data_IF_699006209280
#
_entry.id   IF_699006209280
#
_cell.length_a   1.000
_cell.length_b   1.000
_cell.length_c   1.000
_cell.angle_alpha   90.00
_cell.angle_beta   90.00
_cell.angle_gamma   90.00
#
_symmetry.space_group_name_H-M   'P 1'
#
loop_
_entity.id
_entity.type
_entity.pdbx_description
1 polymer ?
#
# COMPACT_ATOMS: atom_id res chain seq x y z
N UNK A 1 -12.32 -1.30 -33.66
CA UNK A 1 -12.11 -0.25 -32.45
C UNK A 1 -12.24 -1.25 -30.99
N UNK A 2 -11.04 -1.05 -30.26
CA UNK A 2 -11.16 -2.26 -29.14
C UNK A 2 -11.66 -1.15 -27.82
N UNK A 3 -12.49 -1.59 -26.91
CA UNK A 3 -13.21 -0.70 -25.91
C UNK A 3 -12.01 -0.27 -25.54
N UNK A 4 -12.69 0.74 -24.25
CA UNK A 4 -11.65 1.03 -23.38
C UNK A 4 -11.71 0.67 -21.97
N UNK A 5 -10.09 -0.29 -21.84
CA UNK A 5 -9.99 -1.11 -20.79
C UNK A 5 -9.72 -0.02 -19.62
N UNK A 6 -10.71 -0.24 -19.30
CA UNK A 6 -11.25 0.30 -17.93
C UNK A 6 -10.45 -0.38 -16.85
N UNK A 7 -9.31 0.69 -16.10
CA UNK A 7 -8.23 -0.20 -15.24
C UNK A 7 -9.12 -0.73 -14.21
N UNK A 8 -9.33 -2.07 -14.27
CA UNK A 8 -10.31 -3.13 -13.38
C UNK A 8 -9.74 -2.61 -12.44
N UNK A 9 -10.19 -1.97 -11.04
CA UNK A 9 -9.83 -2.07 -9.85
C UNK A 9 -9.68 -3.14 -9.31
N UNK A 10 -7.92 -3.23 -9.41
CA UNK A 10 -7.02 -3.80 -9.02
C UNK A 10 -7.28 -4.70 -7.19
N UNK A 11 -7.53 -6.00 -7.18
CA UNK A 11 -8.06 -6.55 -5.69
C UNK A 11 -6.77 -6.24 -5.07
N UNK A 12 -6.88 -6.19 -3.74
CA UNK A 12 -6.11 -5.88 -2.63
C UNK A 12 -4.49 -6.71 -2.84
N UNK A 13 -4.82 -8.53 -3.40
CA UNK A 13 -3.53 -9.41 -3.73
C UNK A 13 -2.96 -9.08 -5.14
N UNK A 14 -3.56 -8.12 -5.69
CA UNK A 14 -3.07 -8.00 -7.07
C UNK A 14 -2.24 -6.70 -6.65
N UNK A 15 -2.70 -6.28 -6.23
CA UNK A 15 -2.05 -4.61 -5.87
C UNK A 15 -1.19 -5.03 -5.01
N UNK A 16 -1.06 -6.02 -3.92
CA UNK A 16 -0.01 -6.40 -3.41
C UNK A 16 1.37 -6.87 -4.23
N UNK A 17 0.52 -7.57 -4.75
CA UNK A 17 1.70 -8.58 -6.08
C UNK A 17 2.77 -8.06 -7.16
N UNK A 18 1.97 -6.19 -7.20
CA UNK A 18 2.33 -5.19 -8.16
C UNK A 18 3.32 -4.66 -6.98
N UNK A 19 3.28 -5.04 -5.52
CA UNK A 19 3.76 -3.71 -4.65
C UNK A 19 3.22 -2.63 -4.98
N UNK A 20 2.20 -1.93 -4.98
CA UNK A 20 0.86 -1.03 -5.29
C UNK A 20 -0.08 -0.90 -4.14
N UNK A 21 -0.10 0.38 -3.82
CA UNK A 21 -0.62 0.94 -2.91
C UNK A 21 -2.41 0.62 -3.34
N UNK A 22 -3.04 -0.29 -2.56
CA UNK A 22 -4.42 -0.35 -3.09
C UNK A 22 -5.04 0.73 -2.38
N UNK A 23 -5.31 1.02 -1.32
CA UNK A 23 -5.83 2.42 -0.72
C UNK A 23 -5.34 4.05 -1.58
N UNK A 24 -4.72 3.72 -1.76
CA UNK A 24 -4.16 5.14 -2.19
C UNK A 24 -4.48 4.88 -4.07
N UNK A 25 -4.36 3.43 -4.54
CA UNK A 25 -4.97 3.75 -6.08
C UNK A 25 -7.07 3.79 -6.07
N UNK A 26 -7.16 2.90 -4.52
CA UNK A 26 -8.74 3.56 -4.50
C UNK A 26 -9.70 4.40 -4.01
N UNK A 27 -8.62 5.36 -3.29
CA UNK A 27 -9.60 6.43 -3.18
C UNK A 27 -8.45 7.47 -3.46
N UNK A 28 -7.33 7.61 -4.19
CA UNK A 28 -6.87 8.63 -4.15
C UNK A 28 -6.68 8.92 -6.13
N UNK A 29 -6.85 7.13 -6.70
CA UNK A 29 -6.64 6.95 -7.99
C UNK A 29 -4.91 7.34 -8.63
N UNK A 30 -4.37 7.22 -7.32
CA UNK A 30 -2.88 7.28 -7.40
C UNK A 30 -2.31 5.84 -7.68
N UNK A 31 -1.41 5.69 -8.19
CA UNK A 31 -0.16 4.60 -8.58
C UNK A 31 0.72 4.89 -7.58
N UNK A 32 0.95 4.19 -6.36
CA UNK A 32 2.13 4.57 -5.76
C UNK A 32 2.53 3.69 -5.20
N UNK A 33 3.61 3.15 -4.93
CA UNK A 33 4.18 1.90 -4.61
C UNK A 33 4.42 1.60 -3.27
N UNK A 34 3.95 0.55 -2.57
CA UNK A 34 4.55 0.16 -1.45
C UNK A 34 5.72 0.64 -0.46
N UNK A 35 5.75 1.40 0.42
CA UNK A 35 6.81 1.34 0.87
C UNK A 35 6.81 1.36 2.50
N UNK A 36 7.80 1.21 3.40
CA UNK A 36 7.75 1.61 4.96
C UNK A 36 7.67 3.17 5.38
N UNK A 37 6.64 3.29 6.08
CA UNK A 37 7.16 4.95 6.75
C UNK A 37 6.62 4.43 8.33
N UNK A 38 6.61 5.40 8.84
CA UNK A 38 6.83 5.80 10.50
C UNK A 38 5.89 6.77 10.79
N UNK A 39 5.19 6.32 12.04
CA UNK A 39 4.45 7.47 12.77
C UNK A 39 4.50 7.52 13.77
N UNK A 40 4.26 8.24 14.77
CA UNK A 40 4.37 8.37 16.29
C UNK A 40 4.20 6.61 17.21
N UNK A 41 3.04 6.39 16.19
CA UNK A 41 2.75 4.47 17.06
C UNK A 41 3.41 3.44 16.68
N UNK A 42 4.68 3.73 15.71
CA UNK A 42 5.47 3.05 15.01
C UNK A 42 5.81 2.94 13.15
N UNK A 43 6.24 1.81 13.13
CA UNK A 43 6.44 1.46 11.45
C UNK A 43 4.97 0.71 10.58
N UNK A 44 4.93 1.39 9.36
CA UNK A 44 3.25 0.81 8.80
C UNK A 44 4.18 0.72 7.08
N UNK A 45 3.38 0.08 6.66
CA UNK A 45 3.22 -0.04 5.32
C UNK A 45 2.20 0.51 4.48
N UNK A 46 2.98 1.28 4.18
CA UNK A 46 1.79 2.81 3.22
C UNK A 46 2.07 3.27 1.50
N UNK A 47 1.91 4.17 1.17
CA UNK A 47 2.26 4.94 0.06
C UNK A 47 2.28 6.46 0.09
N UNK A 48 3.38 7.22 -0.39
CA UNK A 48 3.59 8.46 -0.49
C UNK A 48 3.44 8.88 -1.78
N UNK A 49 3.80 10.22 -1.66
CA UNK A 49 4.28 10.83 -2.93
C UNK A 49 4.93 12.06 -2.43
N UNK A 50 5.05 12.97 -3.14
CA UNK A 50 5.87 14.09 -3.01
C UNK A 50 4.97 14.98 -1.54
N UNK A 51 4.05 15.29 -1.89
CA UNK A 51 3.41 15.88 -0.86
C UNK A 51 3.64 15.40 0.57
N UNK A 52 3.84 13.71 0.40
CA UNK A 52 3.71 12.89 2.14
C UNK A 52 3.12 11.67 1.69
N UNK A 53 2.67 11.12 3.08
CA UNK A 53 2.14 9.91 3.03
C UNK A 53 0.82 10.12 2.43
N UNK A 54 0.23 9.30 2.07
CA UNK A 54 -1.02 9.19 0.65
C UNK A 54 -1.98 8.08 1.98
N UNK A 55 -1.40 7.19 1.79
CA UNK A 55 -2.12 6.00 2.64
C UNK A 55 -1.31 5.19 3.68
N UNK A 56 -2.30 4.83 4.66
CA UNK A 56 -1.48 3.19 5.15
C UNK A 56 -2.21 1.82 5.08
N UNK A 57 -1.37 1.39 4.12
CA UNK A 57 -1.74 -0.02 3.52
C UNK A 57 -1.63 -1.55 4.28
N UNK A 58 -1.21 -1.40 5.23
CA UNK A 58 -1.35 -2.45 6.55
C UNK A 58 -2.12 -2.03 7.46
N UNK A 59 -2.91 -3.00 8.27
CA UNK A 59 -3.49 -2.86 9.22
C UNK A 59 -2.53 -2.96 10.75
N UNK A 60 -1.18 -3.29 10.47
CA UNK A 60 -0.59 -3.46 11.32
C UNK A 60 0.64 -2.47 11.66
N UNK A 61 0.99 -2.58 12.76
CA UNK A 61 2.05 -1.49 13.34
C UNK A 61 3.23 -2.67 13.50
N UNK A 62 3.98 -2.27 13.04
CA UNK A 62 5.90 -2.64 13.20
C UNK A 62 6.79 -2.04 14.11
N UNK A 63 7.30 -3.05 15.29
CA UNK A 63 8.05 -1.97 16.29
C UNK A 63 9.11 -1.82 15.84
N UNK A 64 9.94 -2.07 14.67
CA UNK A 64 10.91 -1.31 13.83
C UNK A 64 10.77 -1.42 12.42
N UNK A 65 11.44 -0.76 11.47
CA UNK A 65 12.31 -0.72 9.97
C UNK A 65 12.36 -1.74 9.64
N UNK A 66 12.90 -3.10 10.06
CA UNK A 66 13.20 -4.28 9.90
C UNK A 66 12.16 -4.91 9.92
N UNK A 67 11.15 -4.74 10.92
CA UNK A 67 10.22 -5.66 10.77
C UNK A 67 9.44 -5.75 9.64
N UNK A 68 8.88 -4.44 9.54
CA UNK A 68 8.12 -3.60 8.50
C UNK A 68 8.21 -4.48 6.95
N UNK A 69 9.86 -3.86 7.12
CA UNK A 69 10.17 -4.50 5.43
C UNK A 69 10.49 -6.17 5.33
N UNK A 70 10.57 -6.59 6.72
CA UNK A 70 10.75 -7.73 6.22
C UNK A 70 8.87 -8.14 6.18
N UNK A 71 7.82 -7.50 6.21
CA UNK A 71 6.92 -7.89 6.29
C UNK A 71 6.41 -7.69 5.19
N UNK A 72 6.67 -6.56 4.29
CA UNK A 72 6.56 -6.15 3.20
C UNK A 72 7.12 -7.19 2.05
N UNK A 73 8.35 -7.56 2.41
CA UNK A 73 9.10 -8.45 1.04
C UNK A 73 8.65 -9.66 1.58
N UNK A 74 8.32 -10.44 2.69
CA UNK A 74 7.83 -11.66 2.92
C UNK A 74 6.35 -11.69 2.30
N UNK A 75 5.75 -10.24 2.59
CA UNK A 75 3.74 -10.82 2.19
C UNK A 75 3.33 -10.89 3.71
N UNK A 76 4.30 -10.93 4.74
CA UNK A 76 4.09 -10.85 6.03
C UNK A 76 3.05 -10.03 6.80
N UNK A 77 2.05 -9.27 5.93
CA UNK A 77 0.89 -8.41 6.64
C UNK A 77 -0.48 -8.43 6.07
N UNK A 78 -1.24 -7.72 6.53
CA UNK A 78 -2.70 -7.58 6.12
C UNK A 78 -2.78 -6.60 5.35
N UNK A 79 -3.52 -6.10 4.37
CA UNK A 79 -4.32 -5.29 3.30
C UNK A 79 -5.31 -5.38 4.30
N UNK A 80 -5.56 -3.39 4.75
CA UNK A 80 -6.47 -2.58 4.92
C UNK A 80 -7.04 -2.37 3.92
N UNK A 81 -8.43 -2.35 4.32
CA UNK A 81 -9.53 -2.44 3.36
C UNK A 81 -10.49 -1.14 3.58
N UNK A 82 -10.16 -0.27 4.34
CA UNK A 82 -10.43 0.86 4.76
C UNK A 82 -10.08 1.67 5.36
N UNK A 83 -9.74 3.21 4.99
CA UNK A 83 -8.64 4.29 4.80
C UNK A 83 -8.69 4.61 6.40
#
# INVERSE_FOLDING_TARGET
MPLASTPASLSAAQARAESIGYLALAYTGKRLLLQIRHSATGHYIGTADDDGPVSRESVEYFRSHQAANHALTTGRWQQRLEP
#
